data_IF_254171990685
#
_entry.id   IF_254171990685
#
_cell.length_a   1.000
_cell.length_b   1.000
_cell.length_c   1.000
_cell.angle_alpha   90.00
_cell.angle_beta   90.00
_cell.angle_gamma   90.00
#
_symmetry.space_group_name_H-M   'P 1'
#
loop_
_entity.id
_entity.type
_entity.pdbx_description
1 polymer ?
#
# COMPACT_ATOMS: atom_id res chain seq x y z
N UNK A 1 11.30 11.74 25.54
CA UNK A 1 11.80 10.64 24.67
C UNK A 1 11.32 10.76 23.09
N UNK A 2 11.90 11.01 21.78
CA UNK A 2 10.92 11.31 20.59
C UNK A 2 10.84 9.58 20.53
N UNK A 3 9.41 9.91 19.70
CA UNK A 3 8.52 8.45 19.24
C UNK A 3 9.42 8.14 18.22
N UNK A 4 9.92 6.44 18.22
CA UNK A 4 10.29 5.81 17.50
C UNK A 4 9.39 4.84 16.70
N UNK A 5 9.21 5.15 15.52
CA UNK A 5 8.09 4.31 14.61
C UNK A 5 8.84 2.96 14.22
N UNK A 6 8.13 1.93 14.20
CA UNK A 6 8.67 0.31 14.41
C UNK A 6 8.31 0.37 12.86
N UNK A 7 8.62 -0.61 12.40
CA UNK A 7 8.45 -1.52 10.86
C UNK A 7 7.24 -2.25 11.24
N UNK A 8 6.37 -2.35 9.88
CA UNK A 8 4.90 -3.20 9.94
C UNK A 8 5.84 -4.45 8.92
N UNK A 9 5.89 -5.49 9.71
CA UNK A 9 5.85 -6.87 8.11
C UNK A 9 5.16 -7.98 9.22
N UNK A 10 4.66 -8.92 8.15
CA UNK A 10 4.26 -9.95 8.73
C UNK A 10 3.16 -9.86 9.26
N UNK A 11 2.30 -8.72 9.26
CA UNK A 11 0.81 -8.23 10.05
C UNK A 11 1.43 -7.42 10.97
N UNK A 12 2.64 -7.45 11.64
CA UNK A 12 2.95 -6.89 13.11
C UNK A 12 3.74 -5.54 12.68
N UNK A 13 3.72 -4.94 14.13
CA UNK A 13 4.68 -4.02 14.38
C UNK A 13 5.62 -4.59 15.14
N UNK A 14 7.01 -4.61 14.55
CA UNK A 14 8.51 -4.63 14.84
C UNK A 14 9.44 -3.64 14.93
N UNK A 15 10.09 -3.16 16.24
CA UNK A 15 10.85 -2.61 16.08
C UNK A 15 12.37 -2.42 15.70
N UNK A 16 12.84 -1.57 14.88
CA UNK A 16 13.40 -2.08 13.64
C UNK A 16 15.10 -1.83 15.13
N UNK A 17 16.01 -2.78 14.44
CA UNK A 17 17.44 -3.10 15.00
C UNK A 17 18.72 -1.63 14.72
N UNK A 18 17.89 -0.99 13.85
CA UNK A 18 18.85 -0.30 13.10
C UNK A 18 19.18 0.94 14.37
N UNK A 19 20.33 1.51 14.14
CA UNK A 19 21.46 2.29 14.42
C UNK A 19 21.17 3.91 14.15
N UNK A 20 20.53 3.60 12.87
CA UNK A 20 20.32 4.84 11.90
C UNK A 20 19.04 5.13 11.74
N UNK A 21 18.22 6.49 11.95
CA UNK A 21 17.26 7.12 12.31
C UNK A 21 16.90 8.44 11.16
N UNK A 22 15.93 8.54 10.78
CA UNK A 22 15.67 9.61 10.20
C UNK A 22 14.61 10.83 11.28
N UNK A 23 14.94 12.13 11.69
CA UNK A 23 14.09 12.70 12.33
C UNK A 23 12.58 13.10 11.43
N UNK A 24 11.27 13.18 11.78
CA UNK A 24 10.24 13.57 10.67
C UNK A 24 9.85 14.85 11.95
N UNK A 25 10.14 15.81 10.91
CA UNK A 25 9.47 17.27 11.44
C UNK A 25 8.28 17.83 10.75
N UNK A 26 7.71 18.52 11.96
CA UNK A 26 6.64 19.06 11.92
C UNK A 26 6.88 20.41 10.65
N UNK A 27 7.18 20.54 9.86
CA UNK A 27 7.49 21.74 8.69
C UNK A 27 7.07 23.23 9.04
N UNK A 28 6.15 23.46 10.05
CA UNK A 28 5.58 24.72 10.33
C UNK A 28 6.17 25.41 11.26
N UNK A 29 6.19 24.06 12.71
CA UNK A 29 6.97 24.62 13.91
C UNK A 29 8.28 23.89 14.03
N UNK A 30 8.95 23.35 13.05
CA UNK A 30 10.45 22.34 12.89
C UNK A 30 10.65 21.99 14.10
N UNK A 31 9.98 21.09 14.75
CA UNK A 31 9.70 20.49 15.77
C UNK A 31 9.50 19.01 15.72
N UNK A 32 10.46 18.11 16.26
CA UNK A 32 10.39 16.15 16.00
C UNK A 32 9.11 16.08 16.14
N UNK A 33 8.47 14.95 14.94
CA UNK A 33 7.53 14.50 15.20
C UNK A 33 7.25 13.00 15.88
N UNK A 34 8.46 12.79 15.00
CA UNK A 34 8.57 11.30 15.19
C UNK A 34 10.05 10.72 14.95
N UNK A 35 10.85 9.32 14.91
CA UNK A 35 11.83 9.26 13.88
C UNK A 35 11.34 7.91 13.24
N UNK A 36 11.58 7.71 11.49
CA UNK A 36 11.94 6.79 11.01
C UNK A 36 12.72 5.63 11.01
N UNK A 37 13.08 4.16 11.05
CA UNK A 37 13.84 3.72 10.78
C UNK A 37 14.68 3.54 10.04
N UNK A 38 16.06 3.91 9.35
CA UNK A 38 16.54 3.35 7.92
C UNK A 38 16.65 1.94 8.64
N UNK A 39 15.83 1.07 7.67
CA UNK A 39 15.40 -0.31 8.04
C UNK A 39 17.30 -1.19 7.58
N UNK A 40 17.64 -1.92 8.27
CA UNK A 40 18.96 -3.01 7.99
C UNK A 40 18.97 -3.84 7.04
N UNK A 41 19.60 -3.83 6.29
CA UNK A 41 19.17 -5.36 5.25
C UNK A 41 18.95 -6.37 5.69
N UNK A 42 18.76 -6.99 6.69
CA UNK A 42 18.03 -8.25 7.27
C UNK A 42 16.98 -7.85 7.73
N UNK A 43 16.44 -7.34 7.77
CA UNK A 43 14.89 -6.35 7.95
C UNK A 43 14.14 -6.50 6.51
N UNK A 44 15.34 -5.94 5.88
CA UNK A 44 14.51 -5.89 4.44
C UNK A 44 13.99 -7.18 3.66
N UNK A 45 15.76 -7.97 3.98
CA UNK A 45 15.67 -9.45 3.39
C UNK A 45 14.19 -10.66 4.20
N UNK A 46 14.29 -9.97 5.31
CA UNK A 46 13.13 -10.58 6.12
C UNK A 46 11.72 -10.18 6.04
N UNK A 47 11.42 -8.78 5.19
CA UNK A 47 10.04 -8.63 5.09
C UNK A 47 9.93 -8.88 3.73
N UNK A 48 10.79 -8.85 2.18
CA UNK A 48 10.89 -9.73 0.88
C UNK A 48 10.38 -11.32 1.13
N UNK A 49 11.08 -12.16 2.02
CA UNK A 49 10.91 -13.24 2.81
C UNK A 49 9.51 -13.68 3.10
N UNK A 50 8.91 -13.23 4.12
CA UNK A 50 7.29 -12.64 4.87
C UNK A 50 6.65 -12.84 3.62
N UNK A 51 6.61 -11.50 2.52
CA UNK A 51 6.24 -11.23 1.82
C UNK A 51 6.08 -12.38 0.37
N UNK A 52 7.42 -13.20 -0.15
CA UNK A 52 6.87 -14.44 -0.98
C UNK A 52 6.16 -15.16 -0.19
N UNK A 53 6.67 -15.46 0.72
CA UNK A 53 5.23 -16.94 1.58
C UNK A 53 4.74 -16.83 1.74
N UNK A 54 3.77 -15.40 1.80
CA UNK A 54 2.70 -14.84 1.81
C UNK A 54 1.66 -14.90 0.52
N UNK A 55 3.03 -14.74 -0.20
CA UNK A 55 2.42 -14.90 -2.10
C UNK A 55 1.92 -16.25 -2.62
N UNK A 56 2.58 -17.44 -1.47
CA UNK A 56 2.17 -19.09 -2.37
C UNK A 56 0.59 -18.91 -2.23
N UNK A 57 -0.41 -18.78 -1.22
CA UNK A 57 -1.58 -19.16 -0.82
C UNK A 57 -2.68 -18.02 -1.49
N UNK A 58 -1.71 -15.83 -1.56
CA UNK A 58 -2.54 -15.43 -1.98
C UNK A 58 -2.79 -15.14 -3.27
N UNK A 59 -2.11 -15.37 -4.02
CA UNK A 59 -2.03 -15.57 -5.67
C UNK A 59 -3.30 -16.66 -5.79
N UNK A 60 -3.82 -18.00 -5.16
CA UNK A 60 -4.74 -18.65 -5.27
C UNK A 60 -5.25 -18.27 -5.37
N UNK A 61 -5.77 -17.03 -4.20
CA UNK A 61 -6.95 -16.70 -3.36
C UNK A 61 -7.99 -16.06 -4.41
N UNK A 62 -9.18 -16.54 -4.60
CA UNK A 62 -10.38 -16.31 -5.29
C UNK A 62 -10.50 -14.71 -5.36
N UNK A 63 -10.25 -13.76 -7.05
CA UNK A 63 -10.89 -12.06 -7.31
C UNK A 63 -11.87 -12.30 -6.02
N UNK A 64 -12.99 -12.32 -6.32
CA UNK A 64 -13.86 -11.95 -5.24
C UNK A 64 -13.60 -12.29 -3.72
N UNK A 65 -12.89 -13.18 -3.17
CA UNK A 65 -12.27 -13.19 -1.50
C UNK A 65 -11.28 -12.08 -1.89
N UNK A 66 -10.34 -11.67 -2.57
CA UNK A 66 -9.32 -10.27 -2.52
C UNK A 66 -10.51 -9.07 -2.50
N UNK A 67 -11.00 -8.99 -3.15
CA UNK A 67 -12.35 -8.09 -3.41
C UNK A 67 -12.90 -6.98 -2.07
N UNK A 68 -13.19 -8.12 -1.36
CA UNK A 68 -14.05 -8.29 0.23
C UNK A 68 -12.66 -7.97 1.00
N UNK A 69 -11.48 -7.54 0.87
CA UNK A 69 -10.84 -7.61 2.02
C UNK A 69 -10.19 -6.23 0.99
N UNK A 70 -10.51 -5.65 0.11
CA UNK A 70 -10.44 -4.39 -0.58
C UNK A 70 -11.41 -3.69 0.05
N UNK A 71 -12.68 -4.05 -0.17
CA UNK A 71 -13.85 -3.67 0.39
C UNK A 71 -13.69 -2.71 2.09
N UNK A 72 -13.38 -4.36 2.82
CA UNK A 72 -13.38 -3.82 4.06
C UNK A 72 -11.70 -2.64 4.57
N UNK A 73 -11.01 -2.82 3.53
CA UNK A 73 -10.01 -1.65 3.66
C UNK A 73 -10.77 0.04 3.29
N UNK A 74 -11.45 -0.50 2.21
CA UNK A 74 -12.01 1.17 1.74
C UNK A 74 -12.56 1.42 3.30
N UNK A 75 -13.43 0.72 4.04
CA UNK A 75 -14.59 1.18 4.69
C UNK A 75 -13.75 1.96 5.97
N UNK A 76 -12.66 1.00 6.25
CA UNK A 76 -11.22 1.86 7.50
C UNK A 76 -10.49 2.67 7.21
N UNK A 77 -10.19 2.95 5.94
CA UNK A 77 -9.60 4.08 5.49
C UNK A 77 -10.99 5.71 5.61
N UNK A 78 -12.37 5.18 5.36
CA UNK A 78 -12.82 6.14 5.32
C UNK A 78 -13.64 6.40 6.85
N UNK A 79 -13.54 4.94 7.47
CA UNK A 79 -14.21 5.56 9.15
C UNK A 79 -13.02 6.62 9.72
N UNK A 80 -11.61 6.06 8.98
CA UNK A 80 -10.34 6.99 9.84
C UNK A 80 -9.90 7.94 9.18
N UNK A 81 -10.68 8.41 7.76
CA UNK A 81 -10.43 9.77 7.13
C UNK A 81 -9.33 11.11 7.59
N UNK A 82 -10.61 11.54 8.86
CA UNK A 82 -10.12 12.71 9.35
C UNK A 82 -8.82 12.65 10.15
N UNK A 83 -8.25 11.39 10.88
CA UNK A 83 -7.24 11.20 11.55
C UNK A 83 -6.34 10.86 10.62
N UNK A 84 -6.05 10.35 9.61
CA UNK A 84 -5.26 10.24 8.43
C UNK A 84 -4.93 11.44 8.20
N UNK A 85 -6.03 12.23 7.78
CA UNK A 85 -5.34 13.74 7.27
C UNK A 85 -4.94 14.78 8.19
N UNK A 86 -5.42 14.28 9.80
CA UNK A 86 -4.66 15.63 10.61
C UNK A 86 -3.46 14.93 10.82
N UNK A 87 -2.85 13.40 10.61
CA UNK A 87 -0.91 13.00 10.69
C UNK A 87 -0.75 13.74 10.04
N UNK A 88 -1.17 13.91 8.56
CA UNK A 88 -0.47 13.82 7.09
C UNK A 88 -0.69 15.50 6.92
N UNK A 89 -1.48 16.25 7.79
CA UNK A 89 -1.38 17.79 8.14
C UNK A 89 -0.03 18.29 8.34
N UNK A 90 -0.26 17.71 9.71
CA UNK A 90 1.32 17.86 10.27
C UNK A 90 2.41 17.48 9.84
N UNK A 91 2.58 16.38 9.56
CA UNK A 91 3.86 15.99 8.86
C UNK A 91 4.07 16.71 7.32
N UNK A 92 3.11 16.56 6.38
CA UNK A 92 3.25 17.27 5.49
C UNK A 92 3.14 19.02 5.18
N UNK A 93 2.75 19.56 6.36
CA UNK A 93 2.60 20.68 5.98
C UNK A 93 1.17 21.52 5.22
N UNK A 94 0.36 20.39 4.68
CA UNK A 94 -0.48 20.54 4.29
C UNK A 94 -1.98 21.28 4.60
N UNK A 95 -2.78 21.79 3.92
CA UNK A 95 -3.55 22.28 4.86
C UNK A 95 -4.79 21.20 5.39
N UNK A 96 -5.49 21.46 6.37
CA UNK A 96 -6.09 19.94 6.92
C UNK A 96 -7.64 19.26 5.42
N UNK A 97 -7.93 20.31 4.42
CA UNK A 97 -8.85 20.14 3.43
C UNK A 97 -8.13 19.70 2.43
N UNK A 98 -6.65 20.34 1.53
CA UNK A 98 -5.93 19.33 1.04
C UNK A 98 -5.36 18.18 1.44
N UNK A 99 -5.21 17.58 2.84
CA UNK A 99 -4.84 16.40 3.43
C UNK A 99 -6.23 15.67 3.68
N UNK A 100 -7.45 16.13 3.86
CA UNK A 100 -8.57 15.04 2.95
C UNK A 100 -9.15 14.96 2.43
N UNK A 101 -8.56 15.78 1.00
CA UNK A 101 -8.47 15.59 -0.52
C UNK A 101 -7.28 14.78 -0.80
N UNK A 102 -6.50 14.13 -0.39
CA UNK A 102 -5.02 13.49 -0.56
C UNK A 102 -5.73 12.21 0.17
N UNK A 103 -6.09 11.73 1.10
CA UNK A 103 -6.70 10.82 1.75
C UNK A 103 -7.89 10.27 0.66
N UNK A 104 -9.04 11.37 0.58
CA UNK A 104 -9.74 10.65 -0.52
C UNK A 104 -9.81 10.18 -2.06
N UNK A 105 -8.84 10.70 -2.19
CA UNK A 105 -7.99 9.93 -3.73
C UNK A 105 -7.35 8.53 -3.42
N UNK A 106 -6.91 8.74 -2.40
CA UNK A 106 -6.54 7.10 -2.06
C UNK A 106 -6.99 6.25 -1.87
N UNK A 107 -8.30 6.75 -1.55
CA UNK A 107 -9.29 5.70 -1.40
C UNK A 107 -10.27 5.50 -2.54
N UNK A 108 -10.70 6.12 -3.49
CA UNK A 108 -11.13 6.10 -4.44
C UNK A 108 -10.36 5.19 -5.64
N UNK A 109 -8.88 5.39 -5.42
CA UNK A 109 -8.23 3.83 -5.76
C UNK A 109 -8.11 2.20 -5.03
N UNK A 110 -8.62 2.43 -3.84
CA UNK A 110 -8.72 0.93 -3.15
C UNK A 110 -10.29 0.78 -3.82
N UNK A 111 -11.20 1.94 -3.66
CA UNK A 111 -12.79 1.14 -4.42
C UNK A 111 -12.43 0.89 -5.88
N UNK A 112 -11.55 1.33 -6.92
CA UNK A 112 -11.53 0.80 -8.03
C UNK A 112 -10.28 0.03 -7.73
N UNK A 113 -9.97 -0.37 -6.90
CA UNK A 113 -9.13 -2.41 -6.72
C UNK A 113 -9.86 -2.93 -6.10
N UNK A 114 -11.30 -2.75 -5.61
CA UNK A 114 -11.95 -3.66 -4.98
C UNK A 114 -12.99 -4.04 -6.00
N UNK A 115 -13.23 -3.13 -7.43
CA UNK A 115 -13.95 -3.79 -8.42
C UNK A 115 -12.68 -4.17 -9.65
N UNK A 116 -11.75 -4.85 -9.35
CA UNK A 116 -10.74 -5.33 -10.15
C UNK A 116 -11.11 -6.48 -10.62
N UNK A 117 -12.11 -7.25 -10.86
CA UNK A 117 -12.71 -8.70 -10.65
C UNK A 117 -12.66 -8.66 -12.67
N UNK A 118 -13.24 -8.12 -12.92
CA UNK A 118 -14.03 -7.45 -14.67
C UNK A 118 -12.27 -7.53 -14.70
N UNK A 119 -11.56 -6.62 -14.51
CA UNK A 119 -10.39 -6.33 -15.50
C UNK A 119 -8.89 -7.61 -15.27
N UNK A 120 -9.22 -8.24 -14.73
CA UNK A 120 -8.48 -9.59 -14.38
C UNK A 120 -9.05 -10.73 -15.57
N UNK A 121 -10.39 -10.57 -16.22
CA UNK A 121 -10.67 -11.65 -17.26
C UNK A 121 -9.77 -11.66 -18.31
N UNK A 122 -9.41 -13.07 -18.87
CA UNK A 122 -8.33 -12.82 -20.06
C UNK A 122 -9.55 -12.90 -21.54
N UNK A 123 -8.76 -13.24 -22.49
CA UNK A 123 -9.39 -12.85 -23.92
C UNK A 123 -9.21 -14.33 -24.70
N UNK A 124 -10.37 -14.25 -25.51
CA UNK A 124 -10.32 -15.72 -26.12
C UNK A 124 -9.98 -15.14 -27.71
N UNK A 125 -9.86 -15.94 -28.54
CA UNK A 125 -9.98 -15.58 -30.08
C UNK A 125 -10.02 -17.34 -30.21
N UNK A 126 -11.31 -16.98 -31.17
CA UNK A 126 -11.17 -18.79 -32.08
C UNK A 126 -10.68 -18.66 -33.12
N UNK A 127 -10.06 -19.99 -33.77
CA UNK A 127 -9.37 -19.68 -35.34
C UNK A 127 -8.82 -18.86 -35.33
N UNK A 128 -7.71 -18.31 -34.33
CA UNK A 128 -6.79 -17.39 -34.85
C UNK A 128 -5.81 -18.01 -35.84
N UNK A 129 -5.60 -18.79 -35.93
CA UNK A 129 -5.26 -19.87 -37.62
C UNK A 129 -5.91 -21.06 -37.73
N UNK A 130 -6.12 -21.90 -38.58
CA UNK A 130 -6.62 -22.99 -39.17
C UNK A 130 -6.60 -23.84 -38.27
N UNK A 131 -7.51 -24.60 -37.30
CA UNK A 131 -7.90 -25.61 -36.28
C UNK A 131 -6.79 -24.70 -34.98
N UNK A 132 -6.78 -23.47 -34.98
CA UNK A 132 -6.16 -22.93 -33.54
C UNK A 132 -6.83 -21.88 -32.60
N UNK A 133 -7.11 -22.04 -31.46
CA UNK A 133 -7.91 -21.48 -30.84
C UNK A 133 -6.93 -20.36 -29.81
N UNK A 134 -6.95 -19.17 -29.42
CA UNK A 134 -5.84 -18.92 -28.34
C UNK A 134 -6.87 -18.24 -27.11
N UNK A 135 -5.91 -18.47 -26.11
CA UNK A 135 -6.71 -17.91 -24.73
C UNK A 135 -5.39 -17.10 -24.06
N UNK A 136 -5.71 -15.77 -23.54
CA UNK A 136 -4.84 -15.34 -22.45
C UNK A 136 -5.59 -15.43 -21.10
N UNK A 137 -4.32 -15.20 -19.82
CA UNK A 137 -4.89 -15.11 -18.73
C UNK A 137 -4.07 -14.12 -18.08
N UNK A 138 -4.56 -13.25 -16.95
CA UNK A 138 -4.24 -11.93 -16.37
C UNK A 138 -3.06 -12.74 -15.08
N UNK A 139 -2.34 -12.58 -15.03
CA UNK A 139 -1.19 -13.42 -13.73
C UNK A 139 -0.98 -12.39 -13.04
N UNK A 140 -0.62 -12.55 -11.37
CA UNK A 140 0.19 -11.72 -10.91
C UNK A 140 1.44 -11.57 -10.84
N UNK A 141 2.38 -10.68 -10.75
CA UNK A 141 3.82 -10.65 -10.83
C UNK A 141 4.35 -11.33 -9.79
N UNK A 142 3.99 -11.03 -8.45
CA UNK A 142 4.90 -11.35 -7.62
C UNK A 142 4.87 -10.19 -6.19
N UNK A 143 6.05 -10.45 -6.00
CA UNK A 143 6.24 -9.87 -4.60
C UNK A 143 6.85 -8.26 -5.40
N UNK A 144 6.43 -7.25 -5.29
CA UNK A 144 6.33 -5.73 -5.69
C UNK A 144 6.95 -5.07 -4.94
N UNK A 145 7.88 -3.58 -5.53
CA UNK A 145 8.53 -3.12 -4.19
C UNK A 145 7.94 -1.65 -4.44
N UNK A 146 7.11 -0.68 -3.79
CA UNK A 146 6.50 0.75 -4.31
C UNK A 146 7.38 1.61 -3.64
N UNK A 147 8.05 2.51 -4.15
CA UNK A 147 8.60 3.69 -4.05
C UNK A 147 8.00 5.02 -3.82
N UNK A 148 7.59 5.31 -3.01
CA UNK A 148 6.36 6.71 -2.95
C UNK A 148 7.31 8.03 -2.67
N UNK A 149 6.45 9.54 -3.53
CA UNK A 149 6.87 10.54 -3.23
C UNK A 149 6.21 11.20 -2.31
N UNK A 150 6.81 12.37 -1.74
CA UNK A 150 5.96 12.48 -0.63
C UNK A 150 5.13 13.84 -0.28
N UNK A 151 4.96 14.17 -2.16
CA UNK A 151 4.13 15.30 -1.95
C UNK A 151 2.52 14.37 -1.85
N UNK A 152 2.19 13.76 -2.16
CA UNK A 152 0.91 12.79 -2.05
C UNK A 152 0.87 11.16 -0.90
N UNK A 153 1.37 11.98 0.20
CA UNK A 153 1.69 10.76 1.09
C UNK A 153 0.71 9.63 1.87
N UNK A 154 -0.32 10.19 1.38
CA UNK A 154 -1.32 9.10 1.42
C UNK A 154 -2.12 8.20 -0.23
N UNK A 155 -2.44 9.21 -0.85
CA UNK A 155 -2.67 9.18 -2.13
C UNK A 155 -1.65 7.64 -2.98
N UNK A 156 -0.45 7.99 -3.20
CA UNK A 156 0.02 7.39 -3.62
C UNK A 156 0.80 5.59 -3.34
N UNK A 157 0.49 5.60 -1.51
CA UNK A 157 0.95 3.89 -1.10
C UNK A 157 -0.43 3.84 -1.20
N UNK A 158 -1.75 4.18 -1.35
CA UNK A 158 -2.80 3.39 -1.51
C UNK A 158 -3.10 3.11 -3.05
N UNK A 159 -2.32 3.55 -4.13
CA UNK A 159 -2.10 3.16 -5.34
C UNK A 159 -1.59 1.90 -5.29
N UNK A 160 -0.52 1.71 -4.37
CA UNK A 160 0.68 0.93 -4.90
C UNK A 160 0.11 -0.47 -4.27
N UNK A 161 -0.69 -0.44 -3.28
CA UNK A 161 -1.13 -1.68 -2.63
C UNK A 161 -1.97 -2.81 -2.61
#
# INVERSE_FOLDING_TARGET
MTNKLPLFMDGNFVDSETSDWIEVLDPATQEVICQAPCATNNEIDLAINSAKEAFVDWKETPPPERSRVMMKYQELLKQNQNEIAAILSKENGKTLEDAKGDVWRGIEVVEQAANITPLLMGETVENVAREIDSYSYTQPLGVCLGITPFNFPAMIPLWMF
#
